data_IF_458279426665
#
_entry.id   IF_458279426665
#
_cell.length_a   1.000
_cell.length_b   1.000
_cell.length_c   1.000
_cell.angle_alpha   90.00
_cell.angle_beta   90.00
_cell.angle_gamma   90.00
#
_symmetry.space_group_name_H-M   'P 1'
#
loop_
_entity.id
_entity.type
_entity.pdbx_description
1 polymer ?
#
# COMPACT_ATOMS: atom_id res chain seq x y z
N UNK A 1 -31.88 -20.78 -12.76
CA UNK A 1 -33.01 -21.36 -11.73
C UNK A 1 -33.89 -19.86 -11.76
N UNK A 2 -33.62 -18.83 -12.37
CA UNK A 2 -34.68 -17.48 -11.99
C UNK A 2 -35.94 -16.96 -12.64
N UNK A 3 -36.55 -17.59 -13.30
CA UNK A 3 -37.94 -17.27 -13.03
C UNK A 3 -38.82 -18.04 -12.34
N UNK A 4 -38.70 -19.40 -12.14
CA UNK A 4 -39.48 -19.81 -11.16
C UNK A 4 -39.80 -19.18 -9.68
N UNK A 5 -38.80 -18.08 -9.59
CA UNK A 5 -38.41 -17.51 -8.41
C UNK A 5 -39.12 -16.10 -8.66
N UNK A 6 -39.13 -15.38 -9.31
CA UNK A 6 -39.98 -14.25 -9.44
C UNK A 6 -40.96 -14.64 -9.86
N UNK A 7 -41.71 -15.46 -10.64
CA UNK A 7 -43.22 -16.33 -10.60
C UNK A 7 -43.86 -15.84 -8.86
N UNK A 8 -42.97 -16.53 -8.33
CA UNK A 8 -43.48 -16.97 -6.85
C UNK A 8 -43.45 -15.69 -6.11
N UNK A 9 -42.44 -15.05 -6.25
CA UNK A 9 -42.88 -14.00 -5.48
C UNK A 9 -43.36 -13.26 -5.81
N UNK A 10 -43.79 -12.61 -7.27
CA UNK A 10 -45.03 -12.57 -7.83
C UNK A 10 -46.49 -12.42 -7.48
N UNK A 11 -46.40 -13.96 -7.34
CA UNK A 11 -47.48 -14.48 -6.61
C UNK A 11 -48.23 -14.16 -5.49
N UNK A 12 -47.16 -14.82 -4.86
CA UNK A 12 -47.36 -13.93 -2.87
C UNK A 12 -47.82 -12.42 -2.94
N UNK A 13 -46.69 -11.08 -3.29
CA UNK A 13 -47.61 -10.06 -3.49
C UNK A 13 -49.11 -9.28 -3.61
N UNK A 14 -49.15 -10.38 -5.25
CA UNK A 14 -50.58 -10.22 -5.64
C UNK A 14 -51.53 -10.37 -4.88
N UNK A 15 -51.34 -11.99 -4.21
CA UNK A 15 -52.50 -12.35 -3.13
C UNK A 15 -52.14 -11.86 -1.72
N UNK A 16 -51.30 -10.96 -1.45
CA UNK A 16 -51.53 -10.34 0.16
C UNK A 16 -51.82 -9.05 -0.30
N UNK A 17 -51.80 -8.41 -1.40
CA UNK A 17 -52.14 -7.14 -1.97
C UNK A 17 -54.34 -7.35 -1.97
N UNK A 18 -54.20 -8.67 -2.64
CA UNK A 18 -56.05 -9.13 -2.47
C UNK A 18 -56.23 -9.03 -1.44
N UNK A 19 -55.86 -9.79 -0.98
CA UNK A 19 -56.41 -10.24 1.04
C UNK A 19 -56.74 -9.03 1.52
N UNK A 20 -55.49 -8.16 1.68
CA UNK A 20 -55.84 -6.76 2.25
C UNK A 20 -56.67 -6.13 1.74
N UNK A 21 -56.79 -5.87 0.25
CA UNK A 21 -58.16 -5.21 -0.36
C UNK A 21 -59.36 -5.34 0.01
N UNK A 22 -59.19 -7.25 0.54
CA UNK A 22 -61.21 -7.91 0.97
C UNK A 22 -61.09 -7.72 1.90
N UNK A 23 -59.83 -8.03 3.10
CA UNK A 23 -60.68 -8.23 4.54
C UNK A 23 -60.31 -6.96 5.30
N UNK A 24 -59.96 -5.70 4.79
CA UNK A 24 -59.97 -4.41 5.77
C UNK A 24 -61.14 -3.91 5.60
N UNK A 25 -62.45 -3.96 4.86
CA UNK A 25 -63.20 -3.38 3.85
C UNK A 25 -64.32 -4.14 5.27
N UNK A 26 -64.18 -5.44 4.88
CA UNK A 26 -64.78 -6.55 5.77
C UNK A 26 -64.63 -6.86 7.68
N UNK A 27 -63.78 -6.34 8.31
CA UNK A 27 -63.34 -6.75 9.36
C UNK A 27 -62.88 -5.17 10.51
N UNK A 28 -62.22 -4.40 9.22
CA UNK A 28 -62.12 -3.26 10.00
C UNK A 28 -62.95 -1.72 9.67
N UNK A 29 -64.37 -1.92 9.62
CA UNK A 29 -64.91 -0.48 9.54
C UNK A 29 -65.10 0.52 8.60
N UNK A 30 -63.51 -0.33 7.50
CA UNK A 30 -63.15 1.12 6.74
C UNK A 30 -64.32 0.95 5.42
N UNK A 31 -63.93 2.22 4.51
CA UNK A 31 -64.72 1.86 3.24
C UNK A 31 -64.27 1.45 2.21
N UNK A 32 -64.82 0.91 1.22
CA UNK A 32 -63.95 -0.67 0.35
C UNK A 32 -63.32 0.32 -0.67
N UNK A 33 -63.34 1.55 -0.86
CA UNK A 33 -62.60 2.73 -1.65
C UNK A 33 -61.06 2.82 -0.86
N UNK A 34 -61.04 2.50 0.20
CA UNK A 34 -60.06 2.80 1.29
C UNK A 34 -59.22 1.57 1.61
N UNK A 35 -60.26 0.26 1.63
CA UNK A 35 -59.42 -0.66 1.36
C UNK A 35 -58.68 -0.95 0.13
N UNK A 36 -59.56 -1.12 -1.07
CA UNK A 36 -59.02 -0.93 -2.58
C UNK A 36 -57.50 -0.29 -2.50
N UNK A 37 -57.41 1.09 -2.00
CA UNK A 37 -56.35 2.11 -2.01
C UNK A 37 -54.97 1.20 -1.16
N UNK A 38 -55.53 0.48 -0.05
CA UNK A 38 -54.49 -0.38 0.69
C UNK A 38 -53.97 -1.25 -0.05
N UNK A 39 -54.80 -2.04 -0.57
CA UNK A 39 -54.18 -3.02 -1.40
C UNK A 39 -53.41 -2.61 -2.57
N UNK A 40 -53.90 -1.24 -2.82
CA UNK A 40 -52.58 -0.93 -4.36
C UNK A 40 -51.57 -0.49 -3.87
N UNK A 41 -51.66 0.12 -2.78
CA UNK A 41 -50.23 0.18 -1.80
C UNK A 41 -49.61 -0.76 -1.88
N UNK A 42 -49.82 -1.33 -1.24
CA UNK A 42 -49.02 -3.29 -1.41
C UNK A 42 -48.84 -3.76 -2.05
N UNK A 43 -49.65 -3.52 -3.20
CA UNK A 43 -49.24 -4.30 -4.73
C UNK A 43 -47.93 -3.53 -5.35
N UNK A 44 -48.34 -1.82 -5.15
CA UNK A 44 -47.25 -1.28 -5.98
C UNK A 44 -45.53 -1.34 -4.55
N UNK A 45 -45.84 -1.67 -3.97
CA UNK A 45 -44.67 -1.63 -2.69
C UNK A 45 -44.03 -3.28 -3.10
N UNK A 46 -44.79 -4.01 -3.21
CA UNK A 46 -44.68 -5.33 -3.94
C UNK A 46 -43.61 -5.50 -4.95
N UNK A 47 -44.59 -4.81 -6.14
CA UNK A 47 -43.82 -4.67 -7.45
C UNK A 47 -42.64 -4.08 -7.29
N UNK A 48 -42.34 -3.18 -6.81
CA UNK A 48 -40.39 -2.48 -6.32
C UNK A 48 -39.58 -2.83 -5.56
N UNK A 49 -40.27 -3.69 -4.45
CA UNK A 49 -39.38 -5.07 -4.00
C UNK A 49 -38.73 -5.92 -4.70
N UNK A 50 -39.37 -6.22 -5.70
CA UNK A 50 -39.58 -7.59 -6.49
C UNK A 50 -38.32 -6.84 -7.49
N UNK A 51 -38.80 -5.74 -8.48
CA UNK A 51 -37.91 -5.05 -9.27
C UNK A 51 -36.65 -4.73 -8.71
N UNK A 52 -36.28 -4.12 -7.48
CA UNK A 52 -35.20 -4.13 -6.57
C UNK A 52 -34.47 -5.26 -6.82
N UNK A 53 -34.76 -6.20 -6.30
CA UNK A 53 -34.35 -7.55 -5.92
C UNK A 53 -33.72 -8.45 -7.61
N UNK A 54 -34.86 -8.17 -8.44
CA UNK A 54 -34.15 -8.71 -9.14
C UNK A 54 -33.11 -8.02 -10.62
N UNK A 55 -32.99 -7.15 -9.90
CA UNK A 55 -31.71 -6.14 -10.64
C UNK A 55 -30.53 -5.89 -9.69
N UNK A 56 -31.05 -6.70 -8.33
CA UNK A 56 -29.76 -6.66 -7.01
C UNK A 56 -29.07 -8.27 -7.88
N UNK A 57 -30.16 -9.17 -8.27
CA UNK A 57 -29.65 -10.70 -8.70
C UNK A 57 -28.93 -10.59 -9.87
N UNK A 58 -29.29 -9.90 -10.92
CA UNK A 58 -29.03 -9.45 -12.26
C UNK A 58 -27.35 -9.09 -12.26
N UNK A 59 -27.51 -8.02 -11.19
CA UNK A 59 -25.46 -7.30 -11.11
C UNK A 59 -24.61 -8.13 -10.66
N UNK A 60 -25.10 -9.36 -9.77
CA UNK A 60 -24.25 -10.21 -9.18
C UNK A 60 -23.67 -11.57 -10.24
N UNK A 61 -24.63 -11.45 -10.93
CA UNK A 61 -24.46 -12.87 -11.42
C UNK A 61 -23.79 -12.32 -12.85
N UNK A 62 -23.94 -10.52 -13.18
CA UNK A 62 -22.62 -10.51 -14.12
C UNK A 62 -21.83 -9.77 -13.89
N UNK A 63 -21.63 -9.62 -12.56
CA UNK A 63 -20.35 -9.38 -11.90
C UNK A 63 -19.46 -10.68 -11.86
N UNK A 64 -19.89 -11.71 -11.49
CA UNK A 64 -19.22 -12.87 -11.58
C UNK A 64 -19.01 -13.37 -13.09
N UNK A 65 -20.25 -13.28 -14.18
CA UNK A 65 -19.54 -13.13 -15.36
C UNK A 65 -18.38 -12.32 -16.05
N UNK A 66 -18.18 -11.02 -15.62
CA UNK A 66 -17.23 -10.57 -15.98
C UNK A 66 -15.97 -10.51 -15.29
N UNK A 67 -16.09 -11.21 -13.93
CA UNK A 67 -14.65 -11.98 -13.11
C UNK A 67 -14.22 -13.25 -13.82
N UNK A 68 -15.13 -14.12 -14.47
CA UNK A 68 -14.90 -15.02 -15.32
C UNK A 68 -14.39 -14.63 -16.86
N UNK A 69 -14.97 -13.86 -17.30
CA UNK A 69 -14.24 -13.69 -18.67
C UNK A 69 -12.65 -12.53 -18.23
N UNK A 70 -12.46 -11.87 -17.60
CA UNK A 70 -11.58 -11.21 -17.05
C UNK A 70 -10.53 -12.39 -16.71
N UNK A 71 -10.52 -12.87 -16.16
CA UNK A 71 -9.67 -14.13 -15.40
C UNK A 71 -9.16 -15.09 -16.62
N UNK A 72 -10.41 -15.28 -17.59
CA UNK A 72 -10.05 -15.74 -18.78
C UNK A 72 -9.07 -15.23 -19.51
N UNK A 73 -9.76 -13.96 -20.08
CA UNK A 73 -8.69 -13.30 -20.90
C UNK A 73 -6.98 -13.23 -20.35
N UNK A 74 -7.19 -13.01 -18.99
CA UNK A 74 -5.59 -12.73 -18.45
C UNK A 74 -4.97 -14.24 -18.26
N UNK A 75 -6.20 -15.69 -18.62
CA UNK A 75 -4.66 -16.91 -18.85
C UNK A 75 -4.56 -17.06 -20.12
N UNK A 76 -5.11 -16.88 -20.93
CA UNK A 76 -4.72 -16.85 -22.14
C UNK A 76 -3.80 -15.47 -22.87
N UNK A 77 -3.94 -14.33 -22.10
CA UNK A 77 -2.29 -13.45 -21.98
C UNK A 77 -1.24 -14.21 -21.88
N UNK A 78 -0.95 -15.10 -20.22
CA UNK A 78 -0.35 -15.53 -20.08
C UNK A 78 -0.03 -16.78 -20.97
N UNK A 79 -0.63 -17.87 -22.00
CA UNK A 79 -0.28 -18.49 -22.87
C UNK A 79 0.48 -17.64 -23.78
N UNK A 80 -0.15 -16.38 -24.59
CA UNK A 80 -0.01 -15.90 -25.40
C UNK A 80 1.85 -15.03 -25.56
N UNK A 81 1.79 -14.67 -23.79
CA UNK A 81 3.31 -14.17 -23.67
C UNK A 81 4.38 -15.99 -23.78
N UNK A 82 3.97 -16.93 -23.14
CA UNK A 82 4.78 -17.87 -23.27
C UNK A 82 4.77 -18.85 -24.64
N UNK A 83 4.19 -18.39 -25.30
CA UNK A 83 4.07 -19.00 -26.80
C UNK A 83 5.22 -17.67 -27.76
N UNK A 84 4.73 -16.27 -27.80
CA UNK A 84 5.76 -15.36 -28.00
C UNK A 84 7.24 -15.73 -27.90
N UNK A 85 7.38 -16.40 -26.29
CA UNK A 85 9.01 -16.36 -25.79
C UNK A 85 9.35 -17.63 -26.32
N UNK A 86 8.59 -19.22 -26.77
CA UNK A 86 8.82 -20.20 -27.82
C UNK A 86 9.52 -19.71 -28.92
N UNK A 87 8.69 -18.92 -29.42
CA UNK A 87 9.07 -18.41 -30.62
C UNK A 87 9.94 -17.45 -30.87
N UNK A 88 10.54 -17.08 -30.01
CA UNK A 88 11.10 -15.76 -29.83
C UNK A 88 12.84 -16.87 -29.79
N UNK A 89 12.45 -18.07 -28.86
CA UNK A 89 13.56 -19.12 -28.69
C UNK A 89 13.74 -20.46 -29.94
N UNK A 90 12.69 -20.32 -30.77
CA UNK A 90 12.77 -21.19 -31.95
C UNK A 90 13.40 -20.80 -32.97
N UNK A 91 13.55 -19.64 -33.38
CA UNK A 91 14.16 -18.51 -34.63
C UNK A 91 15.38 -17.62 -34.47
N UNK A 92 16.98 -18.71 -34.02
CA UNK A 92 17.80 -17.95 -34.20
C UNK A 92 18.11 -17.30 -35.74
N UNK A 93 17.93 -16.31 -35.95
CA UNK A 93 18.30 -15.43 -36.82
C UNK A 93 18.58 -14.32 -36.96
N UNK A 94 19.95 -13.64 -37.55
CA UNK A 94 20.64 -12.51 -36.78
C UNK A 94 19.28 -10.93 -36.80
N UNK A 95 20.10 -9.78 -35.96
CA UNK A 95 19.25 -8.85 -35.67
C UNK A 95 18.72 -7.56 -36.81
N UNK A 96 17.94 -7.18 -37.09
CA UNK A 96 17.62 -5.80 -37.72
C UNK A 96 16.74 -5.24 -36.94
N UNK A 97 16.74 -4.18 -37.02
CA UNK A 97 16.12 -3.02 -35.62
C UNK A 97 14.61 -3.10 -35.91
N UNK A 98 13.71 -3.27 -34.75
CA UNK A 98 12.60 -3.01 -34.87
C UNK A 98 12.15 -1.16 -35.26
N UNK A 99 11.68 -1.34 -36.63
CA UNK A 99 10.69 0.07 -36.89
C UNK A 99 10.03 0.56 -35.46
N UNK A 100 10.19 1.69 -34.67
CA UNK A 100 8.64 1.82 -33.98
C UNK A 100 7.33 2.20 -34.56
N UNK A 101 6.71 1.75 -34.54
CA UNK A 101 4.64 2.07 -35.01
C UNK A 101 4.39 3.63 -34.03
N UNK A 102 4.10 4.02 -34.71
CA UNK A 102 3.50 5.22 -34.33
C UNK A 102 2.87 5.48 -33.01
N UNK A 103 2.85 6.30 -31.82
CA UNK A 103 2.38 5.80 -30.60
C UNK A 103 0.10 6.28 -31.21
N UNK A 104 -0.26 5.05 -30.30
CA UNK A 104 -1.68 4.98 -30.54
C UNK A 104 -2.11 5.73 -29.02
N UNK A 105 -2.81 6.89 -29.53
CA UNK A 105 -3.23 7.79 -28.29
C UNK A 105 -3.55 6.93 -26.82
N UNK A 106 -3.22 6.53 -25.73
CA UNK A 106 -3.77 6.38 -24.54
C UNK A 106 -5.12 6.79 -24.46
N UNK A 107 -6.09 6.38 -24.36
CA UNK A 107 -7.48 7.35 -23.29
C UNK A 107 -6.58 6.64 -21.53
N UNK A 108 -6.26 7.22 -20.93
CA UNK A 108 -5.08 7.13 -19.82
C UNK A 108 -5.84 7.57 -18.31
N UNK A 109 -7.16 8.18 -18.32
CA UNK A 109 -7.61 8.90 -17.40
C UNK A 109 -8.54 8.62 -16.51
N UNK A 110 -10.03 7.47 -17.55
CA UNK A 110 -10.92 6.72 -16.79
C UNK A 110 -10.14 5.73 -15.79
N UNK A 111 -9.76 4.92 -16.10
CA UNK A 111 -8.94 3.42 -15.71
C UNK A 111 -8.70 3.91 -14.66
N UNK A 112 -7.65 4.67 -14.59
CA UNK A 112 -6.64 5.22 -13.66
C UNK A 112 -7.38 6.16 -12.37
N UNK A 113 -8.24 6.66 -12.50
CA UNK A 113 -9.40 7.27 -11.72
C UNK A 113 -10.33 6.18 -10.87
N UNK A 114 -10.78 5.29 -11.42
CA UNK A 114 -11.53 4.32 -11.11
C UNK A 114 -10.92 3.24 -10.06
N UNK A 115 -9.66 3.22 -10.62
CA UNK A 115 -9.12 2.50 -9.43
C UNK A 115 -8.56 3.12 -8.15
N UNK A 116 -7.81 4.22 -8.66
CA UNK A 116 -8.02 5.28 -7.25
C UNK A 116 -9.22 5.12 -6.53
N UNK A 117 -10.18 5.44 -6.97
CA UNK A 117 -11.55 5.50 -6.57
C UNK A 117 -11.76 4.29 -5.30
N UNK A 118 -11.54 2.92 -6.23
CA UNK A 118 -11.69 1.98 -5.27
C UNK A 118 -10.76 1.72 -4.17
N UNK A 119 -9.37 2.65 -4.23
CA UNK A 119 -8.27 2.12 -3.06
C UNK A 119 -8.48 2.96 -2.27
N UNK A 120 -9.29 4.51 -2.21
CA UNK A 120 -9.53 5.10 -1.40
C UNK A 120 -11.03 4.56 -0.69
N UNK A 121 -12.08 3.96 -1.73
CA UNK A 121 -13.23 3.42 -1.10
C UNK A 121 -12.84 1.99 0.11
N UNK A 122 -11.55 1.30 -0.60
CA UNK A 122 -11.56 0.27 0.66
C UNK A 122 -10.39 0.74 2.14
N UNK A 123 -10.12 1.63 1.57
CA UNK A 123 -8.81 2.43 2.82
C UNK A 123 -10.43 3.20 3.69
N UNK A 124 -11.25 3.68 3.26
CA UNK A 124 -12.18 4.37 3.85
C UNK A 124 -13.09 3.29 4.60
N UNK A 125 -13.33 2.22 3.94
CA UNK A 125 -13.95 0.72 4.85
C UNK A 125 -12.78 0.29 5.84
N UNK A 126 -11.59 0.07 5.61
CA UNK A 126 -11.03 -0.21 6.94
C UNK A 126 -10.89 0.07 8.34
N UNK A 127 -11.79 1.17 8.30
CA UNK A 127 -11.57 1.57 9.72
C UNK A 127 -12.21 0.50 10.79
N UNK A 128 -11.24 -0.15 11.52
CA UNK A 128 -11.94 -1.34 12.34
C UNK A 128 -12.89 -0.58 13.91
N UNK A 129 -14.13 -1.08 13.87
CA UNK A 129 -14.62 -0.73 15.19
C UNK A 129 -13.71 -1.88 16.36
N UNK A 130 -13.27 -1.35 17.54
CA UNK A 130 -12.95 -1.67 18.63
C UNK A 130 -13.20 -3.09 18.31
N UNK A 131 -12.02 -3.73 18.60
CA UNK A 131 -11.35 -4.93 18.87
C UNK A 131 -10.58 -5.45 20.06
N UNK A 132 -10.66 -6.18 21.00
CA UNK A 132 -9.33 -6.33 22.22
C UNK A 132 -8.94 -7.37 22.21
N UNK A 133 -7.52 -7.22 21.65
CA UNK A 133 -6.42 -8.56 22.13
C UNK A 133 -5.63 -8.60 21.02
N UNK A 134 -3.93 -8.05 21.07
CA UNK A 134 -3.26 -8.70 20.54
C UNK A 134 -1.86 -7.63 20.80
N UNK A 135 -1.07 -7.93 21.63
CA UNK A 135 0.61 -6.66 21.59
C UNK A 135 0.89 -7.27 20.50
N UNK A 136 1.10 -6.16 19.42
CA UNK A 136 1.63 -6.07 18.59
C UNK A 136 2.91 -5.24 19.09
N UNK A 137 4.54 -5.25 19.05
CA UNK A 137 5.55 -4.36 19.52
C UNK A 137 5.55 -3.82 18.14
N UNK A 138 5.50 -2.35 18.25
CA UNK A 138 5.57 -1.52 17.24
C UNK A 138 7.21 -1.00 17.82
N UNK A 139 8.03 -1.39 16.71
CA UNK A 139 9.15 -1.08 16.66
C UNK A 139 9.75 -0.50 14.81
N UNK A 140 9.87 0.91 15.30
CA UNK A 140 9.86 2.28 14.13
C UNK A 140 10.89 2.61 14.36
N UNK A 141 12.21 3.00 13.53
CA UNK A 141 13.46 3.72 13.66
C UNK A 141 12.70 4.92 12.74
N UNK A 142 12.28 6.15 13.08
CA UNK A 142 11.94 7.68 12.66
C UNK A 142 13.43 8.60 13.68
N UNK A 143 14.17 9.39 13.09
CA UNK A 143 14.73 10.34 14.21
C UNK A 143 13.95 10.29 14.95
N UNK A 144 14.56 10.30 16.36
CA UNK A 144 13.96 11.21 17.16
C UNK A 144 13.82 12.56 17.42
N UNK A 145 13.19 13.41 16.90
CA UNK A 145 13.05 14.72 17.37
C UNK A 145 13.43 14.91 18.69
N UNK A 146 14.89 15.33 19.48
CA UNK A 146 14.82 15.75 20.68
C UNK A 146 13.50 17.23 21.27
N UNK A 147 12.23 17.19 21.13
CA UNK A 147 11.30 17.38 21.88
C UNK A 147 10.82 17.54 22.91
N UNK A 148 10.82 17.88 24.03
CA UNK A 148 10.92 17.85 25.15
C UNK A 148 9.94 17.23 25.98
N UNK A 149 9.63 16.23 27.06
CA UNK A 149 8.76 15.27 28.10
C UNK A 149 7.41 16.46 28.26
N UNK A 150 6.34 15.94 27.21
CA UNK A 150 5.24 16.58 27.54
C UNK A 150 4.07 15.04 27.45
N UNK A 151 3.60 14.62 28.37
CA UNK A 151 2.92 13.70 28.40
C UNK A 151 1.58 13.96 27.60
N UNK A 152 1.73 13.49 26.70
CA UNK A 152 0.85 13.43 25.40
C UNK A 152 -0.23 12.40 25.47
N UNK A 153 -1.77 13.05 25.65
CA UNK A 153 -2.79 11.93 26.40
C UNK A 153 -2.88 11.14 25.41
N UNK A 154 -2.83 9.87 25.44
CA UNK A 154 -2.69 8.76 24.59
C UNK A 154 -3.93 8.59 23.80
N UNK A 155 -4.70 8.75 24.63
CA UNK A 155 -6.63 9.15 23.82
C UNK A 155 -6.61 10.03 23.20
N UNK A 156 -5.88 11.24 23.35
CA UNK A 156 -6.26 12.13 22.52
C UNK A 156 -5.67 11.73 20.94
N UNK A 157 -4.34 11.28 21.33
CA UNK A 157 -3.53 10.65 20.26
C UNK A 157 -4.19 9.55 19.34
N UNK A 158 -4.85 8.62 19.87
CA UNK A 158 -4.85 7.80 19.27
C UNK A 158 -6.36 8.62 18.28
N UNK A 159 -7.37 9.24 18.71
CA UNK A 159 -8.62 10.36 18.54
C UNK A 159 -8.12 10.70 17.37
N UNK A 160 -7.20 11.73 17.69
CA UNK A 160 -6.42 12.63 16.17
C UNK A 160 -6.16 11.66 15.06
N UNK A 161 -5.40 10.27 15.36
CA UNK A 161 -4.91 9.38 14.15
C UNK A 161 -6.11 8.87 13.82
N UNK A 162 -6.96 8.42 14.44
CA UNK A 162 -8.29 7.89 13.93
C UNK A 162 -9.13 9.03 12.63
N UNK A 163 -9.24 10.03 13.29
CA UNK A 163 -9.83 11.66 12.62
C UNK A 163 -8.99 11.73 11.40
N UNK A 164 -7.43 11.85 11.68
CA UNK A 164 -6.12 11.77 10.40
C UNK A 164 -7.25 11.32 9.40
N UNK A 165 -6.99 9.83 9.82
CA UNK A 165 -7.24 8.68 8.35
C UNK A 165 -8.38 8.68 7.80
N UNK A 166 -9.35 9.00 8.70
CA UNK A 166 -11.20 9.58 8.18
C UNK A 166 -10.95 10.49 7.03
N UNK A 167 -10.31 11.72 7.62
CA UNK A 167 -10.24 13.47 6.91
C UNK A 167 -9.06 13.42 6.17
N UNK A 168 -8.51 12.54 6.03
CA UNK A 168 -7.02 12.32 4.73
C UNK A 168 -6.19 13.66 4.93
N UNK A 169 -5.76 13.31 6.81
CA UNK A 169 -4.89 14.53 6.97
C UNK A 169 -3.74 13.55 7.54
N UNK A 170 -3.56 12.26 6.76
CA UNK A 170 -1.77 12.24 7.01
C UNK A 170 -0.85 12.62 5.91
N UNK A 171 -0.31 13.53 5.78
CA UNK A 171 0.56 14.28 5.24
C UNK A 171 1.93 13.47 4.95
N UNK A 172 2.35 13.39 3.79
CA UNK A 172 3.50 12.82 3.19
C UNK A 172 5.16 14.06 3.57
N UNK A 173 5.94 13.48 4.31
CA UNK A 173 7.29 13.97 4.10
C UNK A 173 8.70 13.16 3.46
N UNK A 174 9.19 14.09 3.19
CA UNK A 174 10.12 13.01 2.04
C UNK A 174 11.50 13.77 2.90
N UNK A 175 12.73 12.85 3.21
CA UNK A 175 14.10 12.92 3.31
C UNK A 175 14.78 12.94 2.45
N UNK A 176 15.82 13.35 1.96
CA UNK A 176 16.49 13.38 0.56
C UNK A 176 17.54 11.68 1.14
N UNK A 177 18.00 11.23 0.25
CA UNK A 177 18.99 9.79 0.60
C UNK A 177 19.95 9.84 -0.85
N UNK A 178 21.43 10.30 -0.45
CA UNK A 178 22.16 10.39 -1.54
C UNK A 178 23.35 9.63 -1.86
N UNK A 179 23.56 9.44 -2.86
CA UNK A 179 24.78 8.54 -3.45
C UNK A 179 26.67 8.88 -3.04
N UNK A 180 26.49 8.64 -2.45
CA UNK A 180 28.47 9.00 -1.69
C UNK A 180 29.36 8.01 -2.57
N UNK A 181 31.01 8.69 -3.10
CA UNK A 181 30.87 9.88 -2.59
C UNK A 181 30.45 11.65 -2.54
N UNK A 182 29.45 11.52 -3.99
CA UNK A 182 29.64 12.45 -4.80
C UNK A 182 28.01 13.34 -4.40
N UNK A 183 27.69 12.76 -3.39
CA UNK A 183 26.11 13.77 -2.61
C UNK A 183 25.37 13.64 -3.88
N UNK A 184 24.68 13.12 -5.03
CA UNK A 184 24.02 12.91 -6.18
C UNK A 184 22.40 12.77 -4.86
N UNK A 185 21.48 13.52 -4.97
CA UNK A 185 19.82 12.65 -4.62
C UNK A 185 19.65 11.55 -5.56
N UNK A 186 19.83 10.80 -5.10
CA UNK A 186 18.73 9.38 -5.68
C UNK A 186 17.44 9.05 -5.30
N UNK A 187 17.01 9.21 -4.00
CA UNK A 187 15.90 8.30 -3.57
C UNK A 187 15.80 9.16 -2.28
N UNK A 188 14.22 9.37 -2.16
CA UNK A 188 13.53 10.38 -0.62
C UNK A 188 13.05 8.77 0.15
N UNK A 189 13.23 8.78 1.69
CA UNK A 189 12.44 8.53 1.98
C UNK A 189 11.01 8.45 2.52
N UNK A 190 9.81 8.20 2.68
CA UNK A 190 8.58 8.81 2.76
C UNK A 190 8.32 8.21 4.22
N UNK A 191 7.85 9.62 4.92
CA UNK A 191 7.42 9.74 6.29
C UNK A 191 6.18 10.08 6.01
N UNK A 192 5.30 9.83 7.17
CA UNK A 192 4.50 9.53 7.66
C UNK A 192 3.89 10.76 8.63
N UNK A 193 3.25 12.16 8.24
CA UNK A 193 2.81 12.85 9.01
C UNK A 193 1.37 13.02 9.91
N UNK A 194 1.06 13.38 10.84
CA UNK A 194 -0.69 13.34 11.20
C UNK A 194 -1.01 15.05 11.53
N UNK A 195 -1.39 15.29 10.62
CA UNK A 195 -1.79 16.82 10.98
C UNK A 195 -3.15 17.31 11.43
N UNK A 196 -2.81 17.93 12.89
CA UNK A 196 -3.86 18.49 13.72
C UNK A 196 -4.47 19.56 12.98
N UNK A 197 -5.70 19.75 13.81
CA UNK A 197 -6.98 20.90 13.31
C UNK A 197 -6.03 22.09 12.95
N UNK A 198 -4.80 22.67 14.46
CA UNK A 198 -4.26 23.43 14.27
C UNK A 198 -3.36 23.86 12.68
N UNK A 199 -3.13 22.79 11.95
CA UNK A 199 -1.87 22.72 10.63
C UNK A 199 -0.87 22.13 11.08
N UNK A 200 -0.85 21.86 12.31
CA UNK A 200 1.10 21.51 13.44
C UNK A 200 0.47 19.79 12.79
N UNK A 201 1.88 19.57 12.39
CA UNK A 201 2.04 17.92 12.39
C UNK A 201 3.45 17.17 13.28
N UNK A 202 2.42 16.42 13.61
CA UNK A 202 2.87 15.09 14.48
C UNK A 202 3.22 14.13 13.85
N UNK A 203 4.93 13.90 14.77
CA UNK A 203 5.71 12.78 13.61
C UNK A 203 5.28 11.32 14.29
N UNK A 204 5.81 10.61 13.22
CA UNK A 204 5.87 9.02 13.51
C UNK A 204 6.17 8.87 15.35
N UNK A 205 7.10 9.19 15.51
CA UNK A 205 7.29 8.60 17.33
C UNK A 205 6.80 9.35 17.88
N UNK A 206 5.65 9.82 17.97
CA UNK A 206 4.69 10.38 18.90
C UNK A 206 3.30 9.67 18.83
N UNK A 207 2.76 9.00 17.12
CA UNK A 207 2.05 8.36 17.67
C UNK A 207 2.14 6.67 16.87
N UNK A 208 3.34 6.36 16.59
CA UNK A 208 2.84 5.11 16.10
C UNK A 208 2.95 3.69 17.13
N UNK A 209 3.18 4.10 18.41
CA UNK A 209 3.11 3.20 19.42
C UNK A 209 1.47 3.01 19.55
N UNK A 210 0.59 4.38 19.68
CA UNK A 210 -0.39 4.35 20.25
C UNK A 210 -1.63 3.48 19.00
N UNK A 211 -0.85 3.60 17.89
CA UNK A 211 -1.42 3.30 16.21
C UNK A 211 -1.67 2.02 16.50
N UNK A 212 -0.12 1.07 16.91
CA UNK A 212 0.24 0.04 16.84
C UNK A 212 -0.82 -0.73 18.08
N UNK A 213 -1.01 -0.38 19.14
CA UNK A 213 -1.42 -1.03 20.15
C UNK A 213 -3.39 -0.65 19.75
N UNK A 214 -3.63 -0.22 18.39
CA UNK A 214 -4.93 0.57 18.44
C UNK A 214 -4.89 -0.58 17.19
N UNK A 215 -4.09 -1.41 16.83
CA UNK A 215 -4.28 -2.24 15.38
C UNK A 215 -4.75 -0.91 13.62
N UNK A 216 -3.81 0.40 14.22
CA UNK A 216 -4.31 1.32 12.71
C UNK A 216 -2.74 1.11 11.83
N UNK A 217 -2.25 0.46 12.21
CA UNK A 217 -0.72 0.65 11.48
C UNK A 217 -0.66 0.31 9.65
N UNK A 218 -1.54 -0.54 9.74
CA UNK A 218 -2.23 -1.20 8.62
C UNK A 218 -2.62 0.26 7.46
N UNK A 219 -3.74 0.39 8.17
CA UNK A 219 -4.59 2.16 7.16
C UNK A 219 -3.68 2.79 7.57
N UNK A 220 -2.47 3.73 7.95
CA UNK A 220 -1.78 4.39 7.70
C UNK A 220 -0.89 3.62 6.69
N UNK A 221 0.02 2.69 6.76
CA UNK A 221 0.98 2.62 5.65
C UNK A 221 0.13 2.53 4.75
N UNK A 222 -0.91 2.04 4.37
CA UNK A 222 -1.77 1.71 3.00
C UNK A 222 -1.93 2.93 2.40
N UNK A 223 -2.34 4.05 3.64
CA UNK A 223 -2.57 5.58 2.83
C UNK A 223 -1.43 6.36 2.72
N UNK A 224 -0.22 5.67 3.54
CA UNK A 224 0.99 6.21 2.81
C UNK A 224 1.56 5.87 1.44
N UNK A 225 1.21 4.40 1.23
CA UNK A 225 1.26 4.02 0.18
C UNK A 225 0.98 4.34 -1.11
N UNK A 226 -0.27 4.34 -0.78
CA UNK A 226 -1.01 5.26 -2.21
C UNK A 226 -0.51 6.46 -2.43
N UNK A 227 -0.56 7.54 -1.32
CA UNK A 227 -0.19 8.89 -1.37
C UNK A 227 1.33 8.46 -2.13
N UNK A 228 2.16 7.72 -2.10
CA UNK A 228 3.15 7.55 -2.17
C UNK A 228 3.15 7.46 -4.06
N UNK A 229 2.45 6.46 -4.32
CA UNK A 229 2.36 5.74 -5.57
C UNK A 229 1.93 7.66 -6.47
N UNK A 230 0.78 8.21 -5.53
CA UNK A 230 0.54 9.81 -6.46
C UNK A 230 1.48 10.50 -6.49
N UNK A 231 2.39 10.35 -5.98
CA UNK A 231 3.81 11.47 -5.62
C UNK A 231 4.91 10.82 -6.87
N UNK A 232 5.19 9.36 -6.47
CA UNK A 232 5.94 8.73 -7.75
C UNK A 232 5.33 8.91 -9.12
N UNK A 233 3.99 9.10 -9.42
CA UNK A 233 3.35 9.09 -10.80
C UNK A 233 3.91 11.17 -11.55
N UNK A 234 3.71 12.08 -10.41
CA UNK A 234 4.16 13.18 -10.98
C UNK A 234 4.98 13.32 -10.63
N UNK A 235 6.30 12.87 -9.98
CA UNK A 235 7.95 13.02 -10.56
C UNK A 235 8.05 12.42 -11.87
N UNK A 236 6.91 11.45 -12.24
CA UNK A 236 7.37 10.56 -13.39
C UNK A 236 7.17 11.70 -14.69
N UNK A 237 5.87 12.53 -14.91
CA UNK A 237 5.71 13.35 -15.76
C UNK A 237 6.82 14.66 -15.68
N UNK A 238 7.43 14.56 -14.61
CA UNK A 238 8.63 15.87 -14.88
C UNK A 238 9.95 15.19 -15.17
N UNK A 239 9.86 13.92 -15.57
CA UNK A 239 11.50 13.24 -15.91
C UNK A 239 12.24 12.87 -14.64
N UNK A 240 11.88 13.23 -13.63
CA UNK A 240 12.83 13.07 -12.62
C UNK A 240 12.99 11.34 -12.08
N UNK A 241 14.44 10.94 -12.09
CA UNK A 241 14.87 9.41 -11.65
C UNK A 241 15.51 9.37 -10.23
N UNK A 242 14.14 9.86 -9.51
CA UNK A 242 14.57 9.34 -8.33
C UNK A 242 13.69 8.43 -7.84
N UNK A 243 14.31 7.54 -6.50
CA UNK A 243 13.33 6.81 -6.04
C UNK A 243 12.75 6.71 -4.64
N UNK A 244 12.28 6.28 -4.29
CA UNK A 244 11.58 6.27 -3.47
C UNK A 244 11.18 5.46 -2.21
N UNK A 245 11.69 4.95 -0.79
CA UNK A 245 11.72 4.26 0.37
C UNK A 245 10.39 4.41 1.43
N UNK A 246 9.59 3.30 1.05
CA UNK A 246 8.65 3.81 1.64
C UNK A 246 8.11 2.19 2.53
N UNK A 247 8.50 2.60 4.09
CA UNK A 247 7.92 1.48 5.32
C UNK A 247 6.25 1.04 5.00
N UNK A 248 6.42 -0.84 5.04
CA UNK A 248 5.28 -1.16 4.61
C UNK A 248 5.84 -2.46 6.06
N UNK A 249 4.84 -2.30 7.12
CA UNK A 249 4.88 -3.51 8.14
C UNK A 249 4.11 -4.83 7.79
N UNK A 250 4.62 -5.77 8.85
CA UNK A 250 3.75 -6.93 8.69
C UNK A 250 2.46 -7.10 8.15
N UNK A 251 1.50 -6.54 9.25
CA UNK A 251 0.48 -5.84 9.53
C UNK A 251 -0.44 -5.63 8.26
N UNK A 252 0.40 -4.63 7.19
CA UNK A 252 -0.24 -4.23 6.16
C UNK A 252 -0.24 -5.38 5.23
N UNK A 253 1.20 -5.97 4.86
CA UNK A 253 1.47 -6.84 3.76
C UNK A 253 0.30 -8.56 4.54
N UNK A 254 0.02 -8.52 5.48
CA UNK A 254 -1.44 -9.10 6.13
C UNK A 254 -2.65 -8.52 5.63
N UNK A 255 -2.96 -7.45 5.06
CA UNK A 255 -4.46 -6.98 4.81
C UNK A 255 -4.49 -6.91 3.46
N UNK A 256 -5.38 -8.59 3.34
CA UNK A 256 -5.72 -9.29 1.83
C UNK A 256 -5.96 -8.48 0.95
N UNK A 257 -6.83 -7.17 1.70
CA UNK A 257 -7.96 -6.30 0.75
C UNK A 257 -6.96 -5.64 -0.15
N UNK A 258 -6.34 -4.83 0.64
CA UNK A 258 -5.48 -3.64 0.38
C UNK A 258 -4.54 -3.84 -0.93
N UNK A 259 -3.77 -4.90 -0.24
CA UNK A 259 -2.59 -5.64 -0.59
C UNK A 259 -2.85 -6.16 -2.28
N UNK A 260 -3.84 -6.72 -2.70
CA UNK A 260 -4.62 -7.76 -4.13
C UNK A 260 -4.76 -6.12 -4.53
N UNK A 261 -5.53 -5.25 -4.34
CA UNK A 261 -5.41 -4.23 -5.03
C UNK A 261 -4.46 -3.54 -5.58
N UNK A 262 -3.44 -3.19 -4.25
CA UNK A 262 -1.97 -2.77 -4.66
C UNK A 262 -1.20 -3.61 -5.72
N UNK A 263 -1.40 -4.73 -5.74
CA UNK A 263 -0.51 -5.73 -6.63
C UNK A 263 -1.10 -5.48 -7.44
N UNK A 264 -2.21 -5.48 -8.01
CA UNK A 264 -3.06 -5.66 -9.42
C UNK A 264 -3.13 -4.26 -10.00
N UNK A 265 -2.88 -3.01 -9.12
CA UNK A 265 -2.63 -1.94 -9.98
C UNK A 265 -1.37 -1.54 -10.15
N UNK A 266 -0.25 -2.07 -9.34
CA UNK A 266 1.22 -1.81 -9.81
C UNK A 266 1.12 -3.04 -10.93
N UNK A 267 0.99 -4.36 -11.09
CA UNK A 267 1.05 -5.19 -12.31
C UNK A 267 0.21 -4.00 -13.43
N UNK A 268 -0.46 -3.22 -13.62
CA UNK A 268 -0.49 -2.53 -14.38
C UNK A 268 0.21 -0.97 -14.74
N UNK A 269 1.14 -0.47 -13.79
CA UNK A 269 2.03 0.52 -13.98
C UNK A 269 3.25 -0.17 -13.99
N UNK A 270 4.04 -0.77 -14.26
CA UNK A 270 5.64 -1.22 -14.62
C UNK A 270 6.30 -0.26 -14.44
N UNK A 271 6.16 1.07 -14.93
CA UNK A 271 6.82 2.15 -14.79
C UNK A 271 7.33 2.54 -13.31
N UNK A 272 6.46 2.67 -12.31
CA UNK A 272 6.16 2.64 -10.85
C UNK A 272 7.17 1.61 -10.03
N UNK A 273 6.60 1.01 -10.41
CA UNK A 273 7.77 -0.86 -9.68
C UNK A 273 9.10 -0.31 -9.16
N UNK A 274 9.69 -0.08 -10.43
CA UNK A 274 11.71 0.47 -10.08
C UNK A 274 11.45 1.60 -9.53
N UNK A 275 10.69 2.12 -9.12
CA UNK A 275 10.72 3.85 -8.48
C UNK A 275 10.38 3.32 -7.02
N UNK A 276 9.67 2.57 -6.13
CA UNK A 276 9.34 2.27 -5.09
C UNK A 276 10.18 0.99 -4.54
N UNK A 277 10.81 1.40 -3.36
CA UNK A 277 11.52 0.51 -2.68
C UNK A 277 10.86 0.07 -1.44
N UNK A 278 10.33 -0.95 -0.87
CA UNK A 278 9.85 -1.30 0.19
C UNK A 278 10.75 -1.19 1.86
N UNK A 279 10.27 -0.80 2.41
CA UNK A 279 11.42 -0.56 4.03
C UNK A 279 10.57 -2.11 5.04
N UNK A 280 11.40 -2.75 5.46
CA UNK A 280 11.34 -3.91 6.27
C UNK A 280 11.96 -3.61 7.84
N UNK A 281 11.80 -3.77 8.71
CA UNK A 281 12.10 -4.01 9.84
C UNK A 281 12.92 -5.20 10.15
N UNK A 282 14.26 -5.18 10.37
CA UNK A 282 15.27 -6.46 10.67
C UNK A 282 14.25 -7.65 11.74
N UNK A 283 13.60 -6.94 12.67
CA UNK A 283 12.65 -8.01 13.38
C UNK A 283 11.77 -9.16 12.64
N UNK A 284 11.28 -7.95 11.54
CA UNK A 284 10.06 -8.43 10.80
C UNK A 284 10.63 -9.67 9.86
N UNK A 285 11.39 -9.45 9.21
CA UNK A 285 12.49 -9.96 8.32
C UNK A 285 12.67 -11.74 9.40
N UNK A 286 13.55 -11.38 10.08
CA UNK A 286 14.14 -12.45 10.99
C UNK A 286 13.12 -13.34 11.63
N UNK A 287 11.77 -13.10 11.89
CA UNK A 287 10.72 -13.61 12.49
C UNK A 287 10.27 -14.66 11.15
N UNK A 288 10.85 -14.28 9.65
CA UNK A 288 10.20 -15.31 8.46
C UNK A 288 8.68 -15.06 8.59
N UNK A 289 7.90 -15.29 8.95
CA UNK A 289 6.35 -14.70 8.57
C UNK A 289 6.01 -13.79 7.41
N UNK A 290 6.66 -12.81 7.34
CA UNK A 290 7.02 -11.83 6.03
C UNK A 290 7.04 -12.42 5.07
N UNK A 291 8.39 -13.28 4.88
CA UNK A 291 8.73 -14.03 3.45
C UNK A 291 7.27 -15.36 3.18
N UNK A 292 6.77 -15.90 4.28
CA UNK A 292 5.66 -17.29 4.25
C UNK A 292 4.25 -16.44 3.63
N UNK A 293 4.08 -14.71 3.51
CA UNK A 293 3.38 -14.11 2.86
C UNK A 293 3.41 -14.32 1.54
N UNK A 294 2.33 -14.64 0.87
CA UNK A 294 1.44 -14.61 -0.86
C UNK A 294 2.06 -13.63 -1.27
N UNK A 295 1.94 -12.60 -0.78
CA UNK A 295 1.83 -11.04 -1.25
C UNK A 295 2.94 -10.32 -1.44
N UNK A 296 4.04 -10.82 0.03
CA UNK A 296 5.53 -9.93 -0.42
C UNK A 296 6.37 -10.87 -1.59
N UNK A 297 6.10 -12.28 -2.12
CA UNK A 297 6.60 -12.80 -3.00
C UNK A 297 5.49 -12.58 -4.46
N UNK A 298 4.76 -11.54 -4.39
CA UNK A 298 3.70 -11.13 -5.74
C UNK A 298 4.42 -10.17 -5.82
N UNK A 299 4.94 -8.93 -4.93
CA UNK A 299 5.60 -8.00 -5.19
C UNK A 299 6.51 -8.28 -5.72
N UNK A 300 7.32 -9.28 -5.39
CA UNK A 300 8.79 -9.37 -5.79
C UNK A 300 9.02 -10.00 -7.39
N UNK A 301 8.03 -10.69 -7.39
CA UNK A 301 7.66 -11.08 -8.65
C UNK A 301 7.30 -10.40 -9.98
N UNK A 302 6.46 -9.03 -9.53
CA UNK A 302 6.75 -7.47 -9.92
C UNK A 302 8.09 -6.57 -10.42
N UNK A 303 8.78 -7.02 -9.62
CA UNK A 303 10.09 -6.40 -9.52
C UNK A 303 10.18 -5.59 -8.79
N UNK A 304 9.59 -5.46 -7.29
CA UNK A 304 9.76 -4.80 -6.22
C UNK A 304 11.45 -5.02 -5.29
N UNK A 305 11.98 -3.96 -5.27
CA UNK A 305 12.68 -3.84 -4.32
C UNK A 305 12.65 -3.63 -2.93
N UNK A 306 13.57 -4.59 -2.20
CA UNK A 306 13.72 -4.05 -0.52
C UNK A 306 14.48 -3.64 0.44
N UNK A 307 14.06 -3.08 1.18
CA UNK A 307 15.35 -2.51 2.64
C UNK A 307 15.28 -3.14 3.53
N UNK A 308 16.53 -3.37 4.55
CA UNK A 308 15.94 -3.86 5.56
C UNK A 308 16.25 -2.68 6.67
N UNK A 309 15.22 -2.59 7.07
CA UNK A 309 15.49 -1.05 8.43
C UNK A 309 15.85 -1.56 9.47
N UNK A 310 16.22 -0.56 10.94
CA UNK A 310 16.32 -0.91 12.03
C UNK A 310 17.60 -1.91 12.41
N UNK A 311 18.24 -2.61 11.29
CA UNK A 311 19.41 -3.36 11.96
C UNK A 311 20.07 -3.17 13.15
N UNK A 312 19.78 -4.48 13.78
CA UNK A 312 19.96 -4.27 15.22
C UNK A 312 21.42 -5.23 15.63
N UNK A 313 21.56 -6.73 14.73
CA UNK A 313 22.20 -7.31 14.64
C UNK A 313 22.94 -7.14 13.29
N UNK A 314 24.64 -8.00 13.08
CA UNK A 314 24.67 -8.30 11.67
C UNK A 314 24.91 -10.23 11.09
N UNK A 315 24.52 -10.65 12.27
CA UNK A 315 24.69 -12.08 12.06
C UNK A 315 22.94 -12.33 11.25
N UNK A 316 23.58 -12.25 9.95
CA UNK A 316 22.31 -11.67 9.26
C UNK A 316 22.75 -13.11 7.71
N UNK A 317 21.65 -14.06 7.42
CA UNK A 317 22.01 -14.86 6.68
C UNK A 317 21.49 -13.48 5.17
N UNK A 318 22.82 -12.87 4.37
CA UNK A 318 22.89 -12.25 2.94
C UNK A 318 22.40 -12.98 2.00
N UNK A 319 22.66 -14.27 2.11
CA UNK A 319 22.42 -14.30 0.89
C UNK A 319 21.07 -15.36 0.86
N UNK A 320 19.81 -15.57 2.04
CA UNK A 320 18.88 -15.72 1.81
C UNK A 320 17.86 -14.73 1.56
N UNK A 321 18.17 -13.28 2.57
CA UNK A 321 17.93 -11.90 2.27
C UNK A 321 17.84 -11.15 0.47
N UNK A 322 19.19 -11.65 0.14
CA UNK A 322 19.18 -11.35 -1.32
C UNK A 322 18.48 -12.02 -2.33
N UNK A 323 18.21 -13.46 -2.11
CA UNK A 323 17.27 -14.10 -2.51
C UNK A 323 15.60 -13.72 -2.79
N UNK A 324 15.48 -12.75 -1.48
CA UNK A 324 14.07 -12.03 -1.19
C UNK A 324 13.70 -11.15 -1.86
N UNK A 325 14.80 -10.21 -2.45
CA UNK A 325 15.05 -9.07 -3.32
C UNK A 325 15.29 -7.97 -2.26
N UNK A 326 15.48 -8.49 -1.14
CA UNK A 326 16.41 -7.21 -0.60
C UNK A 326 17.75 -6.71 -0.97
N UNK A 327 17.63 -5.59 -1.06
CA UNK A 327 18.76 -4.86 -1.88
C UNK A 327 19.52 -3.72 -1.38
N UNK A 328 18.77 -3.65 -0.28
CA UNK A 328 19.15 -2.27 0.56
C UNK A 328 19.15 -3.19 2.14
N UNK A 329 20.66 -2.19 2.57
CA UNK A 329 20.36 -2.59 4.39
C UNK A 329 20.79 -0.69 4.69
N UNK A 330 19.85 -0.35 6.00
CA UNK A 330 19.99 0.58 6.53
C UNK A 330 21.03 0.52 8.05
N UNK A 331 22.29 1.05 7.99
CA UNK A 331 22.80 1.33 9.29
C UNK A 331 23.03 2.94 9.87
N UNK A 332 22.52 2.88 11.11
CA UNK A 332 23.42 3.98 11.77
C UNK A 332 24.46 4.31 11.85
N UNK A 333 24.84 5.51 11.26
CA UNK A 333 26.69 6.20 11.18
C UNK A 333 27.36 6.03 12.62
N UNK A 334 26.56 6.39 13.78
CA UNK A 334 27.04 6.14 15.28
C UNK A 334 27.68 4.82 15.75
N UNK A 335 26.66 3.69 14.88
CA UNK A 335 27.43 1.89 14.86
C UNK A 335 28.62 2.26 14.51
N UNK A 336 28.36 2.28 13.20
CA UNK A 336 29.84 2.18 12.48
C UNK A 336 31.13 3.39 12.37
N UNK A 337 31.18 4.42 14.03
CA UNK A 337 31.61 5.54 13.77
C UNK A 337 32.12 5.17 15.69
N UNK A 338 31.66 4.08 15.83
CA UNK A 338 31.60 3.77 17.73
C UNK A 338 33.02 3.25 17.62
N UNK A 339 34.11 3.80 18.48
CA UNK A 339 35.36 3.40 18.62
C UNK A 339 35.68 2.42 19.43
N UNK A 340 34.47 2.01 20.47
CA UNK A 340 34.70 0.56 20.98
C UNK A 340 33.53 -0.52 20.40
N UNK A 341 33.16 -0.30 19.17
CA UNK A 341 32.12 -0.70 18.42
C UNK A 341 32.83 -2.20 17.62
N UNK A 342 32.30 -2.78 17.04
CA UNK A 342 32.76 -4.03 15.89
C UNK A 342 33.28 -3.77 14.57
N UNK A 343 33.02 -2.03 14.30
CA UNK A 343 33.51 -1.53 13.16
C UNK A 343 34.61 -0.61 13.69
N UNK A 344 35.34 -0.37 14.60
CA UNK A 344 36.61 0.31 15.00
C UNK A 344 37.75 -1.06 14.64
N UNK A 345 38.11 -1.91 14.16
CA UNK A 345 38.88 -2.75 13.36
C UNK A 345 37.88 -2.36 11.74
N UNK A 346 38.96 -1.90 10.73
CA UNK A 346 38.44 -1.62 9.15
C UNK A 346 38.38 -2.50 8.67
N UNK A 347 39.27 -3.77 9.63
CA UNK A 347 39.11 -5.36 8.39
C UNK A 347 37.67 -5.87 8.48
N UNK A 348 36.88 -5.57 9.69
CA UNK A 348 35.31 -5.98 10.15
C UNK A 348 34.78 -5.39 8.97
N UNK A 349 34.41 -3.67 8.93
CA UNK A 349 34.09 -3.17 8.19
C UNK A 349 33.80 -3.68 6.86
N UNK A 350 35.13 -3.76 6.01
CA UNK A 350 35.71 -4.36 4.71
C UNK A 350 35.15 -5.72 4.59
N UNK A 351 35.01 -6.60 6.07
CA UNK A 351 34.52 -7.66 5.65
C UNK A 351 32.86 -7.89 5.05
N UNK A 352 32.23 -6.84 6.08
CA UNK A 352 30.71 -6.91 5.84
C UNK A 352 30.65 -6.26 4.81
N UNK A 353 30.97 -4.69 3.95
CA UNK A 353 30.76 -4.76 2.93
C UNK A 353 31.18 -4.94 1.58
N UNK A 354 32.34 -6.46 1.36
CA UNK A 354 32.43 -7.19 0.66
C UNK A 354 31.27 -8.31 0.26
N UNK A 355 30.86 -8.56 1.52
CA UNK A 355 29.59 -9.51 1.95
C UNK A 355 28.33 -8.66 0.95
N UNK A 356 27.73 -7.18 1.88
CA UNK A 356 27.20 -7.08 0.76
C UNK A 356 27.06 -6.88 -0.54
N UNK A 357 28.15 -6.51 -0.90
CA UNK A 357 28.61 -6.07 -2.36
C UNK A 357 28.31 -7.85 -3.35
N UNK A 358 28.99 -9.08 -2.62
CA UNK A 358 28.67 -10.00 -3.90
C UNK A 358 27.01 -10.62 -3.28
N UNK A 359 26.18 -9.82 -2.94
CA UNK A 359 25.04 -10.23 -2.55
C UNK A 359 24.35 -9.63 -3.35
N UNK A 360 24.91 -7.83 -4.02
CA UNK A 360 24.22 -6.61 -4.67
C UNK A 360 22.96 -6.51 -3.53
N UNK A 361 23.50 -5.73 -2.84
CA UNK A 361 23.15 -5.21 -1.45
C UNK A 361 23.85 -4.03 -0.98
N UNK A 362 23.20 -2.66 -1.20
CA UNK A 362 23.62 -1.48 -1.61
C UNK A 362 23.36 -1.21 0.19
N UNK A 363 24.61 -0.87 0.88
CA UNK A 363 24.78 -0.18 2.49
C UNK A 363 23.69 1.44 2.28
N UNK A 364 22.90 1.86 3.12
CA UNK A 364 22.61 2.89 3.54
C UNK A 364 23.20 3.46 5.01
N UNK A 365 23.80 4.37 5.16
CA UNK A 365 24.27 5.37 6.33
C UNK A 365 23.18 6.68 6.70
N UNK A 366 22.41 5.62 8.02
CA UNK A 366 21.73 7.01 8.60
C UNK A 366 22.57 7.96 9.61
N UNK A 367 21.31 9.13 9.59
CA UNK A 367 21.75 9.57 11.03
C UNK A 367 22.93 10.18 10.93
N UNK A 368 23.75 10.81 9.67
CA UNK A 368 24.64 11.51 9.37
C UNK A 368 24.17 13.12 9.59
N UNK A 369 24.66 13.44 10.49
CA UNK A 369 24.13 15.07 10.66
C UNK A 369 25.67 16.23 10.85
N UNK A 370 26.75 15.69 10.62
CA UNK A 370 27.97 16.52 10.78
C UNK A 370 28.97 16.44 9.64
N UNK A 371 29.68 17.02 8.80
CA UNK A 371 30.52 17.01 8.14
C UNK A 371 32.00 16.22 8.81
N UNK A 372 31.87 16.03 10.04
CA UNK A 372 33.05 15.29 10.85
C UNK A 372 32.43 13.82 10.48
N UNK A 373 31.56 13.57 10.81
CA UNK A 373 31.16 11.99 10.78
C UNK A 373 31.30 11.31 9.36
N UNK A 374 30.52 12.34 7.91
CA UNK A 374 30.40 11.97 6.75
C UNK A 374 32.07 12.14 6.27
N UNK A 375 33.18 12.61 6.67
CA UNK A 375 34.69 12.68 6.01
C UNK A 375 35.27 10.80 7.02
N UNK A 376 34.79 10.87 8.51
CA UNK A 376 34.40 9.62 8.88
C UNK A 376 34.25 8.51 8.13
N UNK A 377 33.48 8.64 7.48
CA UNK A 377 32.56 7.49 6.64
C UNK A 377 33.13 7.58 5.30
N UNK A 378 33.86 8.84 4.44
CA UNK A 378 34.32 8.99 3.05
C UNK A 378 35.35 7.52 3.05
N UNK A 379 35.90 6.92 4.07
CA UNK A 379 37.12 5.78 4.25
C UNK A 379 36.37 4.43 4.18
N UNK A 380 34.98 4.37 4.18
CA UNK A 380 34.06 3.34 4.35
C UNK A 380 34.12 3.68 3.04
N UNK A 381 33.61 2.26 2.28
CA UNK A 381 32.96 2.46 0.55
C UNK A 381 31.85 2.58 1.08
N UNK A 382 30.84 3.68 1.80
CA UNK A 382 29.55 3.30 1.71
C UNK A 382 28.78 3.95 0.23
N UNK A 383 27.77 3.46 -0.24
CA UNK A 383 26.86 3.35 -1.33
C UNK A 383 25.79 4.84 -1.27
N UNK A 384 24.94 5.02 -0.01
CA UNK A 384 24.20 5.78 0.13
C UNK A 384 24.35 6.50 1.38
N UNK A 385 24.00 7.88 2.10
CA UNK A 385 23.70 8.26 2.71
C UNK A 385 23.01 9.35 3.11
N UNK A 386 22.06 9.42 4.51
CA UNK A 386 21.15 9.91 4.53
C UNK A 386 21.38 11.17 6.49
N UNK A 387 20.56 11.73 6.30
CA UNK A 387 20.53 12.80 7.35
C UNK A 387 20.85 14.19 7.65
N UNK A 388 20.41 14.61 8.19
CA UNK A 388 20.21 15.94 8.42
C UNK A 388 21.11 16.71 7.81
N UNK A 389 22.41 16.21 7.77
CA UNK A 389 23.96 17.29 7.24
C UNK A 389 22.85 17.32 5.46
N UNK A 390 22.06 16.34 4.88
CA UNK A 390 21.84 16.46 3.51
C UNK A 390 20.21 16.60 3.18
N UNK A 391 19.56 16.68 4.08
CA UNK A 391 18.20 17.46 4.63
C UNK A 391 17.57 17.03 5.33
N UNK A 392 16.79 17.65 6.41
CA UNK A 392 15.63 17.22 6.96
C UNK A 392 14.23 16.76 6.25
N UNK A 393 13.39 16.04 7.10
CA UNK A 393 12.37 15.67 6.38
C UNK A 393 11.43 16.75 5.93
N UNK A 394 11.06 17.03 4.95
CA UNK A 394 10.12 18.26 4.81
C UNK A 394 9.27 17.62 3.93
N UNK A 395 8.00 18.40 4.01
CA UNK A 395 6.45 18.06 3.75
C UNK A 395 6.80 18.01 2.26
N UNK A 396 5.95 16.94 1.31
CA UNK A 396 6.12 17.00 -0.11
C UNK A 396 5.18 17.72 -0.14
N UNK A 397 4.92 19.14 -0.94
CA UNK A 397 4.46 20.00 -1.01
C UNK A 397 3.69 19.82 -2.50
N UNK A 398 2.13 19.73 -2.62
CA UNK A 398 2.20 19.51 -4.10
C UNK A 398 2.50 20.40 -5.24
N UNK A 399 3.91 19.61 -5.94
CA UNK A 399 4.91 20.32 -6.86
C UNK A 399 2.95 20.27 -7.71
N UNK A 400 3.14 21.72 -7.70
CA UNK A 400 1.43 22.22 -8.53
C UNK A 400 2.77 22.36 -9.67
#
# INVERSE_FOLDING_TARGET
MTTLRHIAFATLYVALAFAVAVTLPLTGGVDRLVGLLFGLVVFLAGALLHEFWARNAEREALEEELWHLRKTQDEMRIVLLHLEEKLRGGIAAPAAAPLVPPPVPARPELDSVVSEARMLETLAGQLPVRRPGGRVEPVFGGPATPVAEAGVDADAVLEMVRTALRSDRVDIFLQPMVSLPQRKHRYYEVFSRIRGDDGSHLPPDRYLDVAANAGLIAAIDNMLLFRCIQLIRETEKRHQTVGFFCNISAASLDDAGFMREFVTYMGQHPSLVNKLVFELGQADLMRGGVFATGFLDGLRRLGFRFSMDQVTHLDVDWDQLARHEIRFVKLDAARLLDPAGRFADPAAFKALKGQLDRNAIDLVVEKIETDRQLLDLLDLSVDFGQGYLFGEPRLAKKLG
#
